data_IF_359833397472
#
_entry.id   IF_359833397472
#
_cell.length_a   1.000
_cell.length_b   1.000
_cell.length_c   1.000
_cell.angle_alpha   90.00
_cell.angle_beta   90.00
_cell.angle_gamma   90.00
#
_symmetry.space_group_name_H-M   'P 1'
#
loop_
_entity.id
_entity.type
_entity.pdbx_description
1 polymer ?
#
# COMPACT_ATOMS: atom_id res chain seq x y z
N UNK A 1 -50.15 31.24 -8.03
CA UNK A 1 -51.84 31.33 -8.63
C UNK A 1 -51.70 30.39 -10.23
N UNK A 2 -51.58 29.50 -10.26
CA UNK A 2 -51.30 28.64 -11.73
C UNK A 2 -52.32 29.52 -12.65
N UNK A 3 -51.64 30.16 -14.08
CA UNK A 3 -52.07 30.14 -15.35
C UNK A 3 -51.51 29.42 -16.84
N UNK A 4 -51.92 27.98 -16.69
CA UNK A 4 -51.57 27.06 -18.06
C UNK A 4 -52.03 27.64 -19.32
N UNK A 5 -51.63 28.37 -20.24
CA UNK A 5 -51.82 28.23 -21.63
C UNK A 5 -51.03 26.77 -22.42
N UNK A 6 -52.36 26.20 -22.58
CA UNK A 6 -52.56 25.03 -23.57
C UNK A 6 -52.76 26.32 -25.06
N UNK A 7 -52.37 25.80 -25.74
CA UNK A 7 -52.96 25.44 -27.46
C UNK A 7 -51.93 25.65 -28.50
N UNK A 8 -52.16 24.34 -28.70
CA UNK A 8 -51.69 23.77 -30.23
C UNK A 8 -51.71 24.71 -31.33
N UNK A 9 -50.77 24.41 -32.10
CA UNK A 9 -50.78 23.91 -33.65
C UNK A 9 -49.90 23.32 -34.30
N UNK A 10 -50.05 22.47 -35.18
CA UNK A 10 -49.55 22.59 -36.83
C UNK A 10 -48.04 21.61 -36.68
N UNK A 11 -48.33 20.62 -36.90
CA UNK A 11 -47.55 19.54 -38.08
C UNK A 11 -46.83 20.21 -38.89
N UNK A 12 -45.43 19.45 -38.85
CA UNK A 12 -45.40 19.36 -41.29
C UNK A 12 -43.51 19.82 -41.04
N UNK A 13 -43.19 19.36 -41.54
CA UNK A 13 -42.33 19.45 -42.30
C UNK A 13 -40.38 19.15 -41.55
N UNK A 14 -40.41 17.89 -41.33
CA UNK A 14 -39.03 17.15 -42.45
C UNK A 14 -38.30 18.02 -43.07
N UNK A 15 -36.85 18.15 -42.78
CA UNK A 15 -36.06 18.40 -43.93
C UNK A 15 -34.68 18.74 -43.52
N UNK A 16 -33.75 17.47 -43.64
CA UNK A 16 -32.36 17.54 -42.97
C UNK A 16 -31.50 19.07 -41.82
N UNK A 17 -30.89 18.24 -41.49
CA UNK A 17 -29.72 18.81 -39.80
C UNK A 17 -28.57 19.05 -41.32
N UNK A 18 -28.97 20.57 -41.25
CA UNK A 18 -27.61 21.34 -42.00
C UNK A 18 -26.72 21.73 -40.13
N UNK A 19 -26.03 21.61 -40.27
CA UNK A 19 -25.25 22.11 -39.13
C UNK A 19 -24.53 23.54 -39.10
N UNK A 20 -25.68 24.29 -38.30
CA UNK A 20 -25.13 25.81 -37.92
C UNK A 20 -24.50 25.35 -36.44
N UNK A 21 -23.47 26.52 -36.26
CA UNK A 21 -22.45 26.60 -35.30
C UNK A 21 -22.74 26.51 -33.81
N UNK A 22 -22.43 25.70 -33.22
CA UNK A 22 -22.49 26.49 -31.81
C UNK A 22 -21.30 26.75 -31.27
N UNK A 23 -20.83 28.17 -30.53
CA UNK A 23 -19.96 28.71 -30.31
C UNK A 23 -19.45 28.36 -28.49
N UNK A 24 -18.25 27.37 -28.71
CA UNK A 24 -16.93 27.80 -27.95
C UNK A 24 -17.52 27.67 -26.02
N UNK A 25 -17.40 26.10 -25.99
CA UNK A 25 -17.09 25.59 -24.87
C UNK A 25 -15.23 24.73 -25.00
N UNK A 26 -14.04 25.44 -24.73
CA UNK A 26 -13.16 24.78 -25.04
C UNK A 26 -13.27 23.25 -24.68
N UNK A 27 -13.10 22.47 -25.72
CA UNK A 27 -12.82 20.83 -25.26
C UNK A 27 -11.34 21.02 -26.29
N UNK A 28 -10.64 20.47 -25.36
CA UNK A 28 -9.42 19.58 -25.99
C UNK A 28 -9.70 18.54 -26.01
N UNK A 29 -9.58 18.34 -27.99
CA UNK A 29 -9.62 16.85 -28.29
C UNK A 29 -8.41 16.44 -28.17
N UNK A 30 -7.62 15.54 -27.51
CA UNK A 30 -6.46 14.84 -27.90
C UNK A 30 -6.78 14.21 -29.42
N UNK A 31 -6.15 14.66 -30.08
CA UNK A 31 -5.79 14.16 -31.82
C UNK A 31 -4.76 13.43 -31.55
N UNK A 32 -5.09 12.19 -31.60
CA UNK A 32 -3.56 11.24 -32.01
C UNK A 32 -3.37 11.44 -33.44
N UNK A 33 -1.82 11.47 -33.82
CA UNK A 33 -1.54 11.89 -35.11
C UNK A 33 -1.40 9.92 -35.28
N UNK A 34 -2.01 9.58 -36.12
CA UNK A 34 -1.90 8.25 -36.84
C UNK A 34 -0.72 8.23 -37.43
N UNK A 35 0.54 8.00 -36.40
CA UNK A 35 1.63 6.80 -37.22
C UNK A 35 1.44 5.75 -37.87
N UNK A 36 1.34 5.61 -39.37
CA UNK A 36 1.15 4.40 -40.07
C UNK A 36 2.63 3.83 -39.37
N UNK A 37 2.12 2.91 -38.66
CA UNK A 37 3.54 1.88 -38.74
C UNK A 37 3.40 0.59 -39.41
N UNK A 38 3.87 1.15 -40.54
CA UNK A 38 4.02 -0.19 -41.54
C UNK A 38 4.38 -1.45 -40.99
N UNK A 39 3.66 -2.29 -40.78
CA UNK A 39 3.55 -3.72 -40.18
C UNK A 39 4.34 -4.91 -40.92
N UNK A 40 5.25 -4.23 -42.18
CA UNK A 40 5.32 -5.39 -42.69
C UNK A 40 7.08 -5.58 -41.92
N UNK A 41 7.76 -5.12 -41.39
CA UNK A 41 8.71 -5.68 -40.45
C UNK A 41 8.28 -6.04 -38.85
N UNK A 42 8.75 -7.27 -38.92
CA UNK A 42 8.24 -7.82 -37.39
C UNK A 42 9.67 -7.51 -36.87
N UNK A 43 9.26 -6.94 -35.49
CA UNK A 43 10.85 -6.66 -34.45
C UNK A 43 11.65 -7.94 -34.24
N UNK A 44 12.55 -8.17 -34.22
CA UNK A 44 13.25 -9.53 -34.28
C UNK A 44 13.15 -9.50 -32.64
N UNK A 45 12.91 -10.80 -32.41
CA UNK A 45 12.23 -11.29 -30.93
C UNK A 45 13.70 -11.15 -29.95
N UNK A 46 13.52 -10.25 -28.92
CA UNK A 46 14.25 -10.15 -28.00
C UNK A 46 14.89 -10.96 -27.37
N UNK A 47 16.67 -11.25 -27.62
CA UNK A 47 17.12 -12.27 -27.15
C UNK A 47 17.14 -12.68 -25.72
N UNK A 48 16.54 -13.64 -25.28
CA UNK A 48 16.46 -14.13 -23.53
C UNK A 48 17.87 -13.65 -22.92
N UNK A 49 17.74 -12.99 -22.98
CA UNK A 49 19.01 -12.65 -21.41
C UNK A 49 18.72 -13.09 -20.12
N UNK A 50 19.63 -14.35 -20.18
CA UNK A 50 19.71 -15.15 -18.97
C UNK A 50 19.22 -14.42 -17.26
N UNK A 51 18.27 -14.82 -17.24
CA UNK A 51 18.07 -14.34 -15.40
C UNK A 51 19.33 -14.27 -14.75
N UNK A 52 19.86 -13.19 -14.68
CA UNK A 52 20.80 -12.77 -13.53
C UNK A 52 20.39 -13.88 -12.18
N UNK A 53 21.30 -14.94 -11.57
CA UNK A 53 20.90 -15.25 -10.18
C UNK A 53 20.76 -14.55 -9.34
N UNK A 54 19.87 -13.95 -9.12
CA UNK A 54 20.09 -13.15 -7.55
C UNK A 54 20.30 -13.32 -6.85
N UNK A 55 21.62 -13.29 -5.96
CA UNK A 55 22.60 -13.78 -4.80
C UNK A 55 21.45 -13.65 -3.94
N UNK A 56 21.07 -14.79 -3.36
CA UNK A 56 20.37 -15.30 -2.01
C UNK A 56 20.91 -14.33 -0.85
N UNK A 57 20.74 -13.32 -1.17
CA UNK A 57 21.11 -12.38 0.44
C UNK A 57 21.08 -13.21 1.97
N UNK A 58 22.67 -13.67 1.97
CA UNK A 58 22.33 -13.98 3.53
C UNK A 58 22.21 -13.68 4.65
N UNK A 59 21.00 -14.11 4.54
CA UNK A 59 19.87 -13.40 6.10
C UNK A 59 20.67 -13.69 7.16
N UNK A 60 21.42 -14.25 7.43
CA UNK A 60 22.23 -14.52 8.58
C UNK A 60 23.54 -13.37 9.60
N UNK A 61 23.00 -12.21 8.78
CA UNK A 61 23.56 -11.15 10.13
C UNK A 61 22.05 -10.79 11.09
N UNK A 62 22.40 -11.57 11.94
CA UNK A 62 21.29 -11.73 13.19
C UNK A 62 21.58 -10.02 13.48
N UNK A 63 20.50 -9.46 13.68
CA UNK A 63 20.49 -8.18 14.38
C UNK A 63 20.43 -8.23 15.94
N UNK A 64 22.06 -7.81 16.46
CA UNK A 64 21.79 -7.72 18.08
C UNK A 64 21.07 -6.25 18.21
N UNK A 65 19.72 -6.06 18.84
CA UNK A 65 19.40 -4.94 19.20
C UNK A 65 18.53 -5.00 20.77
N UNK A 66 18.42 -3.94 21.18
CA UNK A 66 18.10 -4.58 22.66
C UNK A 66 16.97 -3.57 23.00
N UNK A 67 15.68 -3.95 23.63
CA UNK A 67 14.32 -3.36 23.50
C UNK A 67 13.83 -2.79 24.87
N UNK A 68 14.48 -2.78 25.47
CA UNK A 68 14.93 -2.40 27.03
C UNK A 68 13.58 -2.40 27.76
N UNK A 69 12.64 -3.49 27.79
CA UNK A 69 11.35 -3.67 28.37
C UNK A 69 10.23 -2.86 27.67
N UNK A 70 10.49 -2.23 26.44
CA UNK A 70 9.26 -1.36 26.11
C UNK A 70 8.41 -2.50 24.79
N UNK A 71 7.24 -1.73 24.72
CA UNK A 71 6.07 -2.60 24.65
C UNK A 71 5.58 -2.71 22.96
N UNK A 72 6.25 -3.92 22.08
CA UNK A 72 6.37 -4.24 20.93
C UNK A 72 4.84 -5.07 20.32
N UNK A 73 3.79 -3.78 19.80
CA UNK A 73 3.02 -4.33 19.47
C UNK A 73 2.90 -4.82 17.94
N UNK A 74 3.03 -6.12 17.93
CA UNK A 74 2.41 -6.49 16.33
C UNK A 74 1.20 -7.17 15.91
N UNK A 75 0.74 -6.28 15.05
CA UNK A 75 -0.09 -6.52 14.22
C UNK A 75 -0.35 -7.93 13.22
N UNK A 76 -0.77 -9.16 13.39
CA UNK A 76 -0.57 -9.85 12.23
C UNK A 76 -2.16 -10.81 12.40
N UNK A 77 -2.36 -10.93 10.71
CA UNK A 77 -3.12 -11.85 10.71
C UNK A 77 -3.33 -13.36 10.77
N UNK A 78 -2.15 -14.01 11.20
CA UNK A 78 -1.63 -15.56 11.23
C UNK A 78 -1.42 -15.48 12.83
N UNK A 79 -2.05 -16.26 13.41
CA UNK A 79 -2.06 -17.03 14.60
C UNK A 79 -0.79 -17.44 15.28
N UNK A 80 -1.07 -18.64 14.18
CA UNK A 80 0.31 -19.38 14.84
C UNK A 80 1.73 -18.84 14.60
N UNK A 81 1.75 -18.11 13.95
CA UNK A 81 3.01 -17.31 13.51
C UNK A 81 3.21 -16.57 14.53
N UNK A 82 2.08 -15.83 15.48
CA UNK A 82 2.38 -14.64 16.14
C UNK A 82 2.99 -15.10 17.58
N UNK A 83 2.49 -16.74 17.52
CA UNK A 83 2.89 -17.18 18.92
C UNK A 83 4.75 -17.79 18.81
N UNK A 84 5.56 -17.58 17.58
CA UNK A 84 6.20 -17.66 17.56
C UNK A 84 7.59 -16.33 17.48
N UNK A 85 6.60 -15.63 17.14
CA UNK A 85 7.05 -14.14 17.00
C UNK A 85 7.87 -13.47 18.84
N UNK A 86 6.86 -14.07 19.60
CA UNK A 86 6.95 -13.76 21.14
C UNK A 86 8.30 -13.95 21.38
N UNK A 87 8.69 -15.63 20.72
CA UNK A 87 10.33 -15.78 21.31
C UNK A 87 11.14 -15.16 20.72
N UNK A 88 10.93 -14.82 19.61
CA UNK A 88 12.07 -13.29 19.34
C UNK A 88 12.06 -11.99 20.01
N UNK A 89 10.72 -11.81 20.10
CA UNK A 89 10.93 -10.41 20.77
C UNK A 89 11.22 -10.70 22.61
N UNK A 90 11.08 -11.31 22.94
CA UNK A 90 11.35 -11.99 24.22
C UNK A 90 13.03 -12.22 24.15
N UNK A 91 13.81 -12.81 23.34
CA UNK A 91 14.91 -12.73 22.97
C UNK A 91 15.94 -11.44 23.32
N UNK A 92 15.06 -10.50 22.44
CA UNK A 92 15.52 -8.92 22.36
C UNK A 92 15.07 -8.23 23.80
N UNK A 93 14.40 -8.93 24.39
CA UNK A 93 14.05 -8.14 26.54
C UNK A 93 12.77 -7.10 26.03
N UNK A 94 11.95 -7.36 24.84
CA UNK A 94 10.86 -6.81 24.74
C UNK A 94 9.86 -7.66 25.38
N UNK A 95 8.80 -6.69 25.64
CA UNK A 95 7.09 -7.05 26.06
C UNK A 95 6.24 -7.22 24.87
N UNK A 96 5.99 -8.53 24.45
CA UNK A 96 5.55 -8.76 23.50
C UNK A 96 3.92 -8.55 23.21
N UNK A 97 3.37 -8.08 22.63
CA UNK A 97 1.97 -7.64 22.26
C UNK A 97 1.46 -7.95 21.22
N UNK A 98 0.09 -8.80 20.99
CA UNK A 98 0.14 -9.53 20.10
C UNK A 98 -1.77 -8.91 19.69
N UNK A 99 -1.56 -8.05 18.56
CA UNK A 99 -3.45 -7.85 18.28
C UNK A 99 -3.17 -8.81 16.58
N UNK A 100 -4.05 -9.96 16.40
CA UNK A 100 -5.27 -10.85 15.70
C UNK A 100 -5.63 -9.90 14.94
N UNK A 101 -5.10 -9.53 14.02
CA UNK A 101 -5.79 -9.20 12.63
C UNK A 101 -6.37 -10.00 11.36
N UNK A 102 -6.33 -11.17 11.57
CA UNK A 102 -6.76 -11.99 10.45
C UNK A 102 -8.53 -12.12 10.29
N UNK A 103 -9.58 -11.39 11.06
CA UNK A 103 -10.84 -11.10 10.50
C UNK A 103 -10.80 -9.27 10.76
N UNK A 104 -11.32 -8.52 9.62
CA UNK A 104 -11.69 -7.27 10.48
C UNK A 104 -12.53 -7.20 11.37
N UNK A 105 -13.62 -7.97 11.62
CA UNK A 105 -14.81 -8.18 12.57
C UNK A 105 -13.73 -7.52 14.17
N UNK A 106 -13.09 -8.90 14.05
CA UNK A 106 -11.98 -8.84 15.50
C UNK A 106 -11.20 -8.00 16.00
N UNK A 107 -10.88 -6.29 15.05
CA UNK A 107 -10.16 -5.47 15.21
C UNK A 107 -10.98 -3.87 14.79
N UNK A 108 -11.77 -3.79 16.10
CA UNK A 108 -12.51 -2.10 16.11
C UNK A 108 -11.26 -1.00 16.23
N UNK A 109 -11.83 -0.07 15.85
CA UNK A 109 -11.49 1.15 16.03
C UNK A 109 -10.41 1.82 17.26
N UNK A 110 -11.57 1.15 17.94
CA UNK A 110 -11.33 1.39 19.27
C UNK A 110 -10.51 0.70 19.98
N UNK A 111 -10.76 -0.60 19.78
CA UNK A 111 -9.27 -1.66 20.59
C UNK A 111 -7.61 -1.01 20.01
N UNK A 112 -8.31 -1.05 18.75
CA UNK A 112 -6.58 -0.54 17.97
C UNK A 112 -5.87 0.96 18.34
N UNK A 113 -6.38 1.76 18.96
CA UNK A 113 -6.88 2.78 19.56
C UNK A 113 -6.22 2.83 20.88
N UNK A 114 -6.39 1.99 21.67
CA UNK A 114 -6.30 1.32 23.11
C UNK A 114 -4.67 0.57 23.15
N UNK A 115 -4.67 -0.84 22.04
CA UNK A 115 -3.58 -1.14 22.07
C UNK A 115 -2.10 -0.14 21.68
N UNK A 116 -2.15 0.92 20.60
CA UNK A 116 -1.66 1.36 19.79
C UNK A 116 -0.70 3.08 20.39
N UNK A 117 -1.80 2.87 21.95
CA UNK A 117 -1.57 4.02 22.92
C UNK A 117 -0.50 2.90 23.95
N UNK A 118 -0.91 2.17 24.15
CA UNK A 118 -0.29 1.18 25.15
C UNK A 118 1.42 1.03 25.19
N UNK A 119 1.62 0.58 23.46
CA UNK A 119 2.82 0.16 23.11
C UNK A 119 3.54 1.23 22.85
N UNK A 120 4.98 0.84 22.78
CA UNK A 120 5.99 1.87 22.28
C UNK A 120 6.25 1.92 20.87
N UNK A 121 6.48 0.59 20.49
CA UNK A 121 6.63 0.53 19.25
C UNK A 121 5.13 -0.30 18.32
N UNK A 122 5.03 -0.20 17.17
CA UNK A 122 4.16 -0.82 16.60
C UNK A 122 4.61 -1.30 14.57
N UNK A 123 4.37 -2.75 15.12
CA UNK A 123 5.17 -3.55 13.78
C UNK A 123 3.86 -3.99 13.29
N UNK A 124 3.17 -3.70 12.09
CA UNK A 124 2.54 -4.07 11.23
C UNK A 124 2.72 -5.20 10.33
N UNK A 125 2.17 -6.14 10.05
CA UNK A 125 2.86 -7.59 9.18
C UNK A 125 1.66 -8.00 8.08
N UNK A 126 1.84 -7.26 6.73
CA UNK A 126 1.19 -7.01 5.65
C UNK A 126 0.18 -7.98 4.95
N UNK A 127 0.72 -9.73 5.05
CA UNK A 127 0.88 -10.37 4.34
C UNK A 127 -0.50 -11.20 4.55
N UNK A 128 -0.97 -11.23 5.79
CA UNK A 128 -2.26 -11.59 5.92
C UNK A 128 -3.28 -10.99 6.28
N UNK A 129 -3.09 -9.50 6.53
CA UNK A 129 -4.19 -8.80 7.09
C UNK A 129 -4.75 -7.98 5.73
N UNK A 130 -6.35 -7.87 6.00
CA UNK A 130 -6.66 -6.74 5.47
C UNK A 130 -6.25 -5.13 4.98
N UNK A 131 -6.08 -5.08 3.55
CA UNK A 131 -5.25 -3.43 3.20
C UNK A 131 -5.96 -2.14 4.87
N UNK A 132 -7.25 -2.82 5.08
CA UNK A 132 -7.72 -1.77 6.17
C UNK A 132 -7.70 -1.37 6.93
N UNK A 133 -6.58 -2.11 7.80
CA UNK A 133 -6.42 -2.53 8.89
C UNK A 133 -4.86 -1.87 8.89
N UNK A 134 -3.73 -1.99 7.98
CA UNK A 134 -2.90 -1.35 7.79
C UNK A 134 -2.88 0.51 7.91
N UNK A 135 -3.98 0.40 6.79
CA UNK A 135 -4.45 2.07 6.84
C UNK A 135 -4.57 2.82 7.83
N UNK A 136 -5.58 1.67 8.92
CA UNK A 136 -5.74 2.42 10.34
C UNK A 136 -4.89 2.14 11.77
N UNK A 137 -3.97 1.38 11.32
CA UNK A 137 -2.81 1.31 11.85
C UNK A 137 -1.70 2.42 11.53
N UNK A 138 -1.71 3.16 10.93
CA UNK A 138 -0.54 3.70 9.77
C UNK A 138 -1.58 5.20 10.95
N UNK A 139 -2.71 6.03 10.41
CA UNK A 139 -3.16 6.73 10.41
C UNK A 139 -3.46 6.82 12.13
N UNK A 140 -3.56 5.65 13.52
CA UNK A 140 -3.55 6.21 14.65
C UNK A 140 -1.92 6.14 15.28
N UNK A 141 -1.16 5.45 14.33
CA UNK A 141 0.51 5.51 15.16
C UNK A 141 0.79 6.75 14.41
N UNK A 142 0.83 7.64 13.56
CA UNK A 142 0.65 9.21 13.14
C UNK A 142 0.30 9.79 13.98
N UNK A 143 -1.22 9.68 14.32
CA UNK A 143 -2.26 11.04 15.29
C UNK A 143 -1.19 10.74 16.98
N UNK A 144 -0.96 9.36 17.24
CA UNK A 144 0.00 9.54 18.53
C UNK A 144 1.99 9.45 18.74
N UNK A 145 2.30 9.40 17.60
CA UNK A 145 3.57 10.09 17.14
C UNK A 145 4.19 8.53 17.32
N UNK A 146 3.81 7.69 17.30
CA UNK A 146 4.22 6.19 17.64
C UNK A 146 5.47 5.67 16.50
N UNK A 147 6.34 5.50 16.70
CA UNK A 147 7.45 4.54 15.87
C UNK A 147 6.98 3.51 15.07
N UNK A 148 6.48 3.66 13.75
CA UNK A 148 5.76 2.47 12.98
C UNK A 148 6.90 1.94 12.04
N UNK A 149 7.23 0.55 11.90
CA UNK A 149 7.88 -0.05 10.96
C UNK A 149 6.81 -1.26 10.29
N UNK A 150 6.42 -1.29 8.90
CA UNK A 150 5.46 -2.60 8.32
C UNK A 150 6.89 -3.42 7.72
N UNK A 151 6.60 -4.60 7.85
CA UNK A 151 7.01 -6.06 7.44
C UNK A 151 6.27 -6.50 6.68
N UNK A 152 6.80 -6.69 5.39
CA UNK A 152 6.07 -7.32 4.00
C UNK A 152 5.91 -8.78 4.37
N UNK A 153 6.36 -9.66 5.02
CA UNK A 153 5.64 -11.03 6.19
C UNK A 153 6.17 -11.08 7.50
N UNK A 154 5.45 -12.61 7.69
CA UNK A 154 5.05 -12.88 9.02
C UNK A 154 5.90 -13.41 9.28
N UNK A 155 7.81 -13.77 8.51
CA UNK A 155 8.32 -14.52 8.92
C UNK A 155 9.52 -13.45 10.22
N UNK A 156 10.49 -14.51 11.24
CA UNK A 156 11.19 -13.96 12.14
C UNK A 156 11.83 -13.04 11.71
N UNK A 157 12.61 -13.15 10.47
CA UNK A 157 13.69 -11.97 10.16
C UNK A 157 13.12 -10.78 9.51
N UNK A 158 11.91 -11.07 9.03
CA UNK A 158 11.06 -9.85 8.53
C UNK A 158 10.68 -8.98 9.70
N UNK A 159 10.35 -9.41 10.90
CA UNK A 159 9.87 -8.55 12.03
C UNK A 159 10.83 -8.30 12.32
N UNK A 160 11.86 -8.69 12.80
CA UNK A 160 13.58 -8.10 13.63
C UNK A 160 14.33 -6.86 12.85
N UNK A 161 13.92 -7.45 11.57
CA UNK A 161 14.51 -5.94 10.55
C UNK A 161 13.23 -4.80 10.96
N UNK A 162 11.81 -5.05 10.61
CA UNK A 162 10.95 -3.73 11.19
C UNK A 162 11.11 -2.95 12.30
N UNK A 163 11.35 -4.13 13.19
CA UNK A 163 11.80 -3.89 15.09
C UNK A 163 12.65 -3.01 14.63
N UNK A 164 13.99 -3.53 14.26
CA UNK A 164 15.33 -2.53 14.31
C UNK A 164 15.02 -0.92 13.87
N UNK A 165 14.42 -1.03 12.56
CA UNK A 165 13.79 -0.15 11.50
C UNK A 165 13.29 0.88 12.58
N UNK A 166 11.93 0.15 13.42
CA UNK A 166 11.30 0.87 14.45
C UNK A 166 12.20 2.10 15.31
N UNK A 167 13.41 1.27 15.95
CA UNK A 167 14.20 1.31 17.15
C UNK A 167 15.04 2.77 16.55
N UNK A 168 15.72 2.86 14.80
CA UNK A 168 16.14 3.55 14.38
C UNK A 168 15.77 4.88 14.27
N UNK A 169 14.12 4.79 13.71
CA UNK A 169 13.54 5.80 13.30
C UNK A 169 13.59 6.05 11.93
N UNK A 170 14.14 4.40 10.79
CA UNK A 170 13.64 4.41 9.74
C UNK A 170 12.32 4.80 9.27
N UNK A 171 12.46 4.77 8.24
CA UNK A 171 11.14 4.57 7.33
C UNK A 171 10.29 3.40 7.17
N UNK A 172 8.81 3.62 7.51
CA UNK A 172 7.46 2.42 7.75
C UNK A 172 8.07 1.60 6.81
N UNK A 173 8.01 1.54 5.56
CA UNK A 173 8.23 0.48 4.60
C UNK A 173 9.46 -0.06 4.27
N UNK A 174 10.18 -1.04 4.33
CA UNK A 174 11.20 -1.63 3.65
C UNK A 174 11.60 -0.84 2.53
N UNK A 175 12.59 -0.21 2.45
CA UNK A 175 13.23 0.21 1.17
C UNK A 175 13.85 -1.20 0.51
N UNK A 176 13.20 -1.75 -0.77
CA UNK A 176 13.42 -2.43 -1.38
C UNK A 176 14.60 -2.37 -2.16
N UNK A 177 15.64 -3.42 -2.29
CA UNK A 177 17.42 -3.33 -3.30
C UNK A 177 16.83 -2.73 -4.81
N UNK A 178 15.76 -2.75 -5.45
CA UNK A 178 14.85 -2.43 -6.45
C UNK A 178 15.16 -0.93 -6.24
N UNK A 179 14.42 -0.13 -5.05
CA UNK A 179 14.46 1.59 -5.02
C UNK A 179 15.61 2.03 -4.94
N UNK A 180 16.61 1.24 -4.77
CA UNK A 180 17.98 2.20 -4.34
C UNK A 180 18.71 1.82 -5.88
N UNK A 181 18.11 1.14 -7.01
CA UNK A 181 18.84 1.01 -8.32
C UNK A 181 18.44 2.05 -9.28
N UNK A 182 16.66 2.28 -9.22
CA UNK A 182 16.14 3.95 -9.64
C UNK A 182 16.75 4.95 -9.35
N UNK A 183 17.64 5.66 -8.25
CA UNK A 183 18.04 6.88 -7.96
C UNK A 183 19.69 6.77 -8.59
N UNK A 184 19.62 5.80 -8.80
CA UNK A 184 21.64 6.12 -9.30
C UNK A 184 22.03 6.55 -11.07
N UNK A 185 20.49 6.48 -11.78
CA UNK A 185 20.67 6.83 -13.47
C UNK A 185 20.26 8.47 -13.24
N UNK A 186 20.36 9.13 -13.14
CA UNK A 186 19.67 10.55 -12.72
C UNK A 186 21.39 12.02 -12.63
#
# INVERSE_FOLDING_TARGET
>A
MKMRINLDCALVRQLDVGILEAQVYGSIRWIHEKQDFDTTKQPEKPKQVKKATHPRHDYEKKLDYDLKQRIVLVITGDREHSQELKTVIDKHHGVYHALDASMEDKVSSSKMKREIREADFVVVCIDKIHHRISQLANHHAKRYDKPLAIANTTTNTAVERAVARALNGDPAYAQTSEDMANYQEK
#
